data_IF_784282920479
#
_entry.id   IF_784282920479
#
_cell.length_a   1.000
_cell.length_b   1.000
_cell.length_c   1.000
_cell.angle_alpha   90.00
_cell.angle_beta   90.00
_cell.angle_gamma   90.00
#
_symmetry.space_group_name_H-M   'P 1'
#
loop_
_entity.id
_entity.type
_entity.pdbx_description
1 polymer ?
#
# COMPACT_ATOMS: atom_id res chain seq x y z
N UNK A 1 20.35 -6.87 14.27
CA UNK A 1 20.99 -6.53 12.81
C UNK A 1 20.84 -5.38 12.29
N UNK A 2 21.49 -4.78 11.06
CA UNK A 2 21.01 -3.38 10.81
C UNK A 2 19.87 -3.09 10.01
N UNK A 3 18.57 -4.20 9.65
CA UNK A 3 17.83 -4.03 9.03
C UNK A 3 16.60 -3.56 10.05
N UNK A 4 16.53 -4.14 11.20
CA UNK A 4 15.83 -4.25 12.44
C UNK A 4 15.81 -2.03 12.65
N UNK A 5 16.63 -1.53 12.18
CA UNK A 5 16.59 -0.36 12.32
C UNK A 5 15.96 0.54 11.42
N UNK A 6 15.58 -0.18 10.42
CA UNK A 6 15.23 0.54 8.89
C UNK A 6 13.04 0.63 9.38
N UNK A 7 12.74 2.16 9.40
CA UNK A 7 11.44 2.26 9.60
C UNK A 7 10.51 2.84 8.64
N UNK A 8 11.36 3.11 7.58
CA UNK A 8 10.80 3.99 6.07
C UNK A 8 11.83 3.40 5.09
N UNK A 9 10.80 2.91 3.94
CA UNK A 9 10.93 2.09 2.83
C UNK A 9 10.66 3.56 1.83
N UNK A 10 11.52 3.84 0.80
CA UNK A 10 11.01 4.06 -0.65
C UNK A 10 11.56 3.79 -1.39
N UNK A 11 10.66 3.25 -2.71
CA UNK A 11 11.15 2.85 -3.47
C UNK A 11 11.11 3.85 -4.81
N UNK A 12 12.03 4.73 -4.37
CA UNK A 12 13.00 5.78 -5.35
C UNK A 12 13.42 4.60 -6.90
N UNK A 13 13.07 3.97 -7.83
CA UNK A 13 13.51 4.11 -9.03
C UNK A 13 13.91 5.28 -9.71
N UNK A 14 14.15 6.23 -9.46
CA UNK A 14 15.42 6.90 -10.27
C UNK A 14 16.28 7.42 -9.38
N UNK A 15 17.07 6.65 -9.26
CA UNK A 15 18.54 6.82 -9.02
C UNK A 15 19.15 6.30 -10.51
N UNK A 16 19.29 7.17 -11.21
CA UNK A 16 20.31 6.82 -12.59
C UNK A 16 21.31 5.95 -12.20
N UNK A 17 21.33 4.85 -11.77
CA UNK A 17 22.23 3.52 -11.69
C UNK A 17 20.81 1.94 -11.63
N UNK A 18 20.47 1.56 -12.80
CA UNK A 18 20.29 0.26 -12.99
C UNK A 18 19.32 -0.62 -12.19
N UNK A 19 18.08 0.19 -11.71
CA UNK A 19 16.91 -0.28 -11.39
C UNK A 19 15.56 0.38 -12.14
N UNK A 20 14.61 -0.51 -13.01
CA UNK A 20 14.11 -0.21 -13.45
C UNK A 20 12.64 0.19 -12.40
N UNK A 21 11.68 0.97 -12.68
CA UNK A 21 10.37 1.10 -11.76
C UNK A 21 10.13 -0.30 -11.02
N UNK A 22 9.33 -0.71 -9.53
CA UNK A 22 8.62 -1.37 -9.31
C UNK A 22 7.63 -1.81 -10.38
N UNK A 23 6.85 -2.82 -10.38
CA UNK A 23 5.85 -2.96 -10.89
C UNK A 23 5.12 -4.46 -10.03
N UNK A 24 5.44 -4.75 -9.01
CA UNK A 24 4.67 -5.04 -8.01
C UNK A 24 6.09 -4.89 -6.44
N UNK A 25 4.73 -5.38 -5.34
CA UNK A 25 5.98 -4.83 -4.07
C UNK A 25 6.63 -6.28 -4.05
N UNK A 26 8.04 -6.18 -3.96
CA UNK A 26 8.84 -7.14 -4.05
C UNK A 26 8.77 -8.34 -2.00
N UNK A 27 8.80 -9.05 -2.44
CA UNK A 27 8.49 -10.04 -1.17
C UNK A 27 10.10 -9.96 -0.26
N UNK A 28 10.68 -8.97 -0.34
CA UNK A 28 11.89 -9.33 0.22
C UNK A 28 12.08 -7.64 1.22
N UNK A 29 10.60 -7.29 1.56
CA UNK A 29 10.03 -5.89 2.25
C UNK A 29 10.01 -6.67 3.61
N UNK A 30 9.66 -8.18 3.48
CA UNK A 30 9.52 -8.63 4.83
C UNK A 30 10.68 -9.00 5.51
N UNK A 31 11.63 -8.34 5.02
CA UNK A 31 13.04 -8.70 5.71
C UNK A 31 13.16 -7.26 6.67
N UNK A 32 12.20 -6.23 6.41
CA UNK A 32 12.08 -5.23 6.97
C UNK A 32 10.67 -5.09 8.66
N UNK A 33 11.51 -6.24 9.68
CA UNK A 33 10.29 -6.11 10.27
C UNK A 33 9.14 -4.77 11.22
N UNK A 34 10.01 -3.99 11.40
CA UNK A 34 9.65 -2.37 12.38
C UNK A 34 9.72 -1.23 11.17
N UNK A 35 8.87 -1.75 9.71
CA UNK A 35 8.75 -0.54 8.74
C UNK A 35 7.06 0.27 9.57
N UNK A 36 7.68 1.39 9.13
CA UNK A 36 6.44 2.39 9.61
C UNK A 36 5.91 3.18 8.09
N UNK A 37 7.12 3.37 7.92
CA UNK A 37 6.32 4.12 6.50
C UNK A 37 6.88 3.00 5.10
N UNK A 38 5.90 3.07 4.14
CA UNK A 38 6.35 2.35 2.86
C UNK A 38 5.97 3.73 1.63
N UNK A 39 6.37 3.58 0.98
CA UNK A 39 6.23 4.54 -0.43
C UNK A 39 6.63 3.67 -1.32
N UNK A 40 5.96 3.45 -2.21
CA UNK A 40 5.74 2.86 -3.61
C UNK A 40 5.36 3.78 -4.18
N UNK A 41 4.95 5.30 -4.37
CA UNK A 41 4.65 5.99 -5.11
C UNK A 41 5.15 6.26 -6.71
N UNK A 42 4.89 6.41 -7.58
CA UNK A 42 5.71 6.84 -8.48
C UNK A 42 5.86 5.60 -9.16
N UNK A 43 5.74 4.34 -9.64
CA UNK A 43 6.50 3.71 -9.52
C UNK A 43 5.27 2.92 -10.97
N UNK A 44 5.51 1.37 -11.29
CA UNK A 44 4.86 0.99 -12.51
C UNK A 44 3.64 -0.10 -11.56
N UNK A 45 3.70 -0.21 -10.57
CA UNK A 45 2.94 -1.51 -9.83
C UNK A 45 1.62 -1.34 -10.57
N UNK A 46 1.00 -2.47 -10.97
CA UNK A 46 -0.49 -3.27 -11.48
C UNK A 46 -1.30 -3.57 -10.41
N UNK A 47 0.21 -4.74 -9.62
CA UNK A 47 -0.36 -5.75 -8.32
C UNK A 47 0.28 -5.61 -7.47
N UNK A 48 -0.14 -5.45 -5.82
CA UNK A 48 0.15 -4.91 -4.74
C UNK A 48 0.43 -6.62 -4.29
N UNK A 49 -0.45 -7.28 -3.49
CA UNK A 49 -0.70 -8.75 -3.10
C UNK A 49 -1.90 -9.57 -3.33
N UNK A 50 -1.73 -10.23 -4.30
CA UNK A 50 -2.97 -11.13 -4.56
C UNK A 50 -3.40 -12.14 -3.71
N UNK A 51 -2.29 -12.97 -2.81
CA UNK A 51 -2.04 -14.15 -1.98
C UNK A 51 -2.11 -13.74 -0.58
N UNK A 52 -2.29 -12.47 0.13
CA UNK A 52 -2.23 -11.91 1.33
C UNK A 52 -0.51 -12.09 1.82
N UNK A 53 0.44 -12.72 0.82
CA UNK A 53 1.87 -12.77 1.16
C UNK A 53 2.84 -11.89 1.91
N UNK A 54 1.97 -10.83 1.64
CA UNK A 54 2.54 -9.32 2.54
C UNK A 54 2.21 -8.90 3.71
N UNK A 55 0.82 -9.55 3.96
CA UNK A 55 -0.25 -9.09 5.21
C UNK A 55 0.83 -8.49 6.49
N UNK A 56 1.56 -10.07 7.11
CA UNK A 56 2.59 -9.87 8.35
C UNK A 56 3.28 -8.74 8.21
N UNK A 57 4.04 -8.54 6.92
CA UNK A 57 5.44 -7.45 7.12
C UNK A 57 4.89 -6.31 6.99
N UNK A 58 3.03 -5.83 6.53
CA UNK A 58 3.01 -4.51 6.94
C UNK A 58 2.25 -4.36 8.84
N UNK A 59 2.39 -4.85 9.43
CA UNK A 59 1.55 -4.74 10.39
C UNK A 59 2.15 -4.19 11.42
N UNK A 60 2.93 -2.95 11.18
CA UNK A 60 3.65 -1.74 11.98
C UNK A 60 3.61 -1.08 11.35
N UNK A 61 3.13 -1.15 10.09
CA UNK A 61 3.13 0.67 8.93
C UNK A 61 1.84 1.21 9.71
N UNK A 62 2.28 2.37 9.65
CA UNK A 62 1.11 3.65 9.62
C UNK A 62 0.79 4.73 8.31
N UNK A 63 2.03 4.51 7.39
CA UNK A 63 2.12 5.28 6.49
C UNK A 63 2.10 4.05 5.16
N UNK A 64 1.45 3.65 3.86
CA UNK A 64 1.23 3.62 2.57
C UNK A 64 1.00 4.68 1.61
N UNK A 65 1.69 4.55 1.11
CA UNK A 65 1.34 5.39 -0.41
C UNK A 65 1.86 4.39 -1.46
N UNK A 66 0.99 4.10 -2.40
CA UNK A 66 0.56 4.00 -3.74
C UNK A 66 0.37 4.33 -4.78
N UNK A 67 0.29 5.65 -4.52
CA UNK A 67 -0.02 6.67 -5.53
C UNK A 67 1.06 6.70 -6.51
N UNK A 68 0.26 7.36 -7.86
CA UNK A 68 0.76 8.00 -9.32
C UNK A 68 1.42 5.98 -9.64
N UNK A 69 0.46 5.22 -9.55
CA UNK A 69 0.94 3.72 -10.59
C UNK A 69 -0.52 2.98 -11.30
N UNK A 70 -0.48 1.96 -11.62
CA UNK A 70 -1.36 1.29 -12.63
C UNK A 70 -2.40 0.49 -12.08
N UNK A 71 -2.16 0.46 -10.70
CA UNK A 71 -3.26 -0.44 -9.43
C UNK A 71 -5.01 -0.34 -10.52
N UNK A 72 -5.18 -1.38 -10.69
CA UNK A 72 -6.39 -1.57 -11.37
C UNK A 72 -7.54 -2.10 -10.04
N UNK A 73 -6.70 -2.98 -9.55
CA UNK A 73 -7.62 -3.89 -7.98
C UNK A 73 -7.06 -3.47 -6.47
N UNK A 74 -8.12 -3.30 -5.40
CA UNK A 74 -7.84 -2.85 -4.17
C UNK A 74 -7.25 -4.11 -3.76
N UNK A 75 -5.99 -3.64 -3.45
CA UNK A 75 -5.49 -4.71 -2.70
C UNK A 75 -6.16 -5.14 -1.18
N UNK A 76 -7.16 -5.36 -0.64
CA UNK A 76 -7.98 -6.13 0.43
C UNK A 76 -7.38 -6.94 0.84
N UNK A 77 -6.16 -7.60 0.49
CA UNK A 77 -5.65 -8.90 1.15
C UNK A 77 -4.81 -8.50 2.16
N UNK A 78 -3.67 -7.19 1.32
CA UNK A 78 -3.34 -6.57 2.09
C UNK A 78 -4.16 -5.60 3.30
N UNK A 79 -4.61 -4.77 2.78
CA UNK A 79 -5.16 -3.70 3.73
C UNK A 79 -5.78 -4.07 5.11
N UNK A 80 -6.72 -5.67 4.63
CA UNK A 80 -7.86 -5.89 5.83
C UNK A 80 -7.05 -5.77 6.98
N UNK A 81 -5.81 -5.80 6.96
CA UNK A 81 -4.88 -6.31 8.57
C UNK A 81 -3.82 -5.47 8.61
N UNK A 82 -4.09 -4.00 8.58
CA UNK A 82 -2.89 -2.94 8.47
C UNK A 82 -3.71 -2.10 9.89
N UNK A 83 -3.69 -2.72 11.50
CA UNK A 83 -4.03 -2.30 12.61
C UNK A 83 -3.55 -0.66 12.61
N UNK A 84 -2.38 -0.79 12.64
CA UNK A 84 -1.52 0.92 12.60
C UNK A 84 -1.84 1.64 11.91
N UNK A 85 -2.41 1.54 10.46
CA UNK A 85 -2.25 2.34 9.43
C UNK A 85 -3.09 3.76 9.43
N UNK A 86 -2.63 4.97 9.32
CA UNK A 86 -3.29 6.17 9.57
C UNK A 86 -3.41 6.79 8.46
N UNK A 87 -2.31 6.65 7.06
CA UNK A 87 -2.05 7.55 6.18
C UNK A 87 -2.43 5.93 4.88
N UNK A 88 -3.06 6.19 4.00
CA UNK A 88 -3.17 5.23 3.11
C UNK A 88 -3.23 6.07 1.55
N UNK A 89 -2.66 6.33 0.92
CA UNK A 89 -2.74 7.06 -0.45
C UNK A 89 -2.55 6.03 -1.93
N UNK A 90 -3.66 6.05 -2.10
CA UNK A 90 -3.63 5.85 -4.06
C UNK A 90 -4.53 6.59 -5.41
N UNK A 91 -4.26 7.45 -4.74
CA UNK A 91 -4.47 8.38 -5.86
C UNK A 91 -3.87 8.58 -6.99
N UNK A 92 -4.32 8.78 -8.38
CA UNK A 92 -3.58 8.53 -9.53
C UNK A 92 -3.41 7.39 -9.96
N UNK A 93 -4.33 6.11 -10.18
CA UNK A 93 -4.44 4.96 -10.19
C UNK A 93 -5.73 4.53 -10.85
N UNK A 94 -6.02 3.21 -11.23
CA UNK A 94 -7.25 2.81 -12.19
C UNK A 94 -7.87 1.96 -11.44
N UNK A 95 -8.00 2.27 -9.82
CA UNK A 95 -9.20 1.15 -9.51
C UNK A 95 -10.69 1.81 -9.63
N UNK A 96 -11.80 0.62 -9.86
CA UNK A 96 -12.72 0.18 -10.07
C UNK A 96 -13.72 0.74 -8.94
N UNK A 97 -13.58 -0.35 -7.78
CA UNK A 97 -14.00 0.12 -6.87
C UNK A 97 -13.00 -0.63 -5.57
N UNK A 98 -13.75 -0.30 -4.13
CA UNK A 98 -12.94 -0.57 -3.09
C UNK A 98 -14.52 -1.47 -2.55
N UNK A 99 -13.46 -2.59 -2.64
CA UNK A 99 -14.97 -3.62 -1.81
C UNK A 99 -15.16 -2.98 0.04
N UNK A 100 -16.68 -3.37 0.00
CA UNK A 100 -16.91 -3.32 1.88
C UNK A 100 -16.29 -3.44 3.13
N UNK A 101 -15.60 -4.31 2.69
CA UNK A 101 -14.96 -5.41 4.13
C UNK A 101 -12.96 -4.85 4.19
N UNK A 102 -12.90 -4.32 2.82
CA UNK A 102 -11.62 -3.56 2.93
C UNK A 102 -10.74 -3.47 3.75
N UNK A 103 -11.38 -2.39 4.91
CA UNK A 103 -10.81 -1.50 5.66
C UNK A 103 -11.32 -2.24 7.54
N UNK A 104 -12.08 -3.59 7.41
CA UNK A 104 -12.52 -4.07 8.27
C UNK A 104 -11.74 -4.20 9.84
N UNK A 105 -10.58 -4.23 9.91
CA UNK A 105 -9.54 -3.88 10.77
C UNK A 105 -8.66 -2.87 10.35
N UNK A 106 -8.79 -1.75 10.55
CA UNK A 106 -8.29 -0.59 9.77
C UNK A 106 -8.28 0.49 10.64
N UNK A 107 -8.49 0.38 11.91
CA UNK A 107 -9.30 1.40 12.97
C UNK A 107 -8.73 2.82 13.09
N UNK A 108 -7.66 2.41 12.63
CA UNK A 108 -6.52 4.14 13.18
C UNK A 108 -6.32 4.98 11.84
N UNK A 109 -7.46 4.56 11.07
CA UNK A 109 -7.41 5.48 9.37
C UNK A 109 -7.71 6.82 9.68
N UNK A 110 -7.01 7.89 9.32
CA UNK A 110 -7.46 9.01 9.38
C UNK A 110 -6.98 9.76 8.07
N UNK A 111 -6.62 8.78 7.10
CA UNK A 111 -6.18 10.09 5.91
C UNK A 111 -6.78 9.14 5.16
N UNK A 112 -7.40 9.01 3.98
CA UNK A 112 -7.57 8.13 2.46
C UNK A 112 -7.71 9.51 1.52
N UNK A 113 -6.43 8.63 0.81
CA UNK A 113 -6.90 9.50 -1.02
C UNK A 113 -7.51 8.87 -2.13
N UNK A 114 -7.75 8.60 -2.29
CA UNK A 114 -8.55 7.59 -3.27
C UNK A 114 -8.88 8.90 -5.30
N UNK A 115 -8.50 9.93 -4.98
CA UNK A 115 -9.00 10.75 -6.13
C UNK A 115 -8.49 10.18 -6.99
N UNK A 116 -8.46 10.61 -8.73
CA UNK A 116 -7.96 10.22 -10.01
C UNK A 116 -7.80 8.75 -9.77
N UNK A 117 -9.07 8.06 -9.48
CA UNK A 117 -9.06 7.05 -9.80
C UNK A 117 -10.70 6.83 -10.61
N UNK A 118 -10.87 5.45 -11.08
CA UNK A 118 -12.21 5.11 -12.11
C UNK A 118 -12.81 4.42 -10.92
N UNK A 119 -13.14 4.87 -9.76
CA UNK A 119 -14.02 4.39 -8.78
C UNK A 119 -15.49 4.74 -9.17
N UNK A 120 -16.38 3.32 -9.76
CA UNK A 120 -17.74 3.50 -9.53
C UNK A 120 -18.49 3.68 -8.63
N UNK A 121 -18.01 3.00 -7.75
CA UNK A 121 -18.70 2.65 -6.12
C UNK A 121 -17.69 3.06 -5.29
N UNK A 122 -18.35 3.17 -4.13
CA UNK A 122 -16.95 3.50 -2.54
C UNK A 122 -18.55 2.93 -1.08
N UNK A 123 -18.46 1.83 -0.46
CA UNK A 123 -19.24 1.79 0.43
C UNK A 123 -18.57 2.45 1.34
N UNK A 124 -19.11 3.32 2.14
CA UNK A 124 -18.45 3.98 3.44
C UNK A 124 -18.84 3.33 4.21
N UNK A 125 -19.39 2.28 4.49
CA UNK A 125 -19.54 1.21 5.95
C UNK A 125 -17.79 0.63 5.47
N UNK A 126 -17.18 0.66 5.14
CA UNK A 126 -15.93 0.07 4.73
C UNK A 126 -15.76 0.80 5.79
N UNK A 127 -15.56 2.14 6.35
CA UNK A 127 -14.39 3.03 7.28
C UNK A 127 -15.62 3.32 8.93
N UNK A 128 -16.56 2.51 8.74
CA UNK A 128 -17.26 2.55 10.13
C UNK A 128 -16.94 1.78 11.43
#
# INVERSE_FOLDING_TARGET
TQLSAITVFIAQGVDNTTKGPFTSIPPNICLLPNLQTVDFSNNQIVTVDPTAALTTCFSNVNTLDLSDNYISQFPSYLIYNIPNLQNLYFQNNQLLEVPSYAFYNVSSLNIIDFSYNNLTTFDLWALD
#
